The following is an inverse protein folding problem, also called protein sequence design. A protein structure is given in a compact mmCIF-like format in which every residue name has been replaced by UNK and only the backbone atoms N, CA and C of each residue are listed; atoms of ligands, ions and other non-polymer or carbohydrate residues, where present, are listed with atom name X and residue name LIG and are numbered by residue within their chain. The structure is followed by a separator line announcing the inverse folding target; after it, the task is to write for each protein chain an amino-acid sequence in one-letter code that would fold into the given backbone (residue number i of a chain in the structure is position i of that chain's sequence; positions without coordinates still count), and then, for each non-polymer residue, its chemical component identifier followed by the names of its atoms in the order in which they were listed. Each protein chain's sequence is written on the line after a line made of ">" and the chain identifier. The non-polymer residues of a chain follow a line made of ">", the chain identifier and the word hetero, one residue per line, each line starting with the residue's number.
data_IF_149083743895
#
_entry.id   IF_149083743895
#
_cell.length_a   1.000
_cell.length_b   1.000
_cell.length_c   1.000
_cell.angle_alpha   90.00
_cell.angle_beta   90.00
_cell.angle_gamma   90.00
#
_symmetry.space_group_name_H-M   'P 1'
#
loop_
_entity.id
_entity.type
_entity.pdbx_description
1 polymer ?
#
# COMPACT_ATOMS: atom_id res chain seq x y z
N UNK A 1 -7.90 10.47 13.80
CA UNK A 1 -7.18 9.25 14.06
C UNK A 1 -7.70 8.80 13.01
N UNK A 2 -8.53 8.53 11.57
CA UNK A 2 -8.29 8.08 10.59
C UNK A 2 -7.04 7.99 9.54
N UNK A 3 -6.06 8.85 9.12
CA UNK A 3 -4.82 9.20 9.21
C UNK A 3 -3.76 8.05 9.37
N UNK A 4 -3.66 7.98 10.56
CA UNK A 4 -2.92 7.02 11.24
C UNK A 4 -3.09 5.26 10.93
N UNK A 5 -4.57 5.15 10.76
CA UNK A 5 -5.03 3.76 10.49
C UNK A 5 -4.62 3.68 9.41
N UNK A 6 -5.12 4.60 8.18
CA UNK A 6 -4.83 4.29 6.70
C UNK A 6 -2.94 4.74 6.72
N UNK A 7 -2.31 5.13 7.15
CA UNK A 7 -1.46 5.43 6.89
C UNK A 7 -0.29 3.82 7.48
N UNK A 8 -1.07 3.22 8.19
CA UNK A 8 -0.77 1.80 8.51
C UNK A 8 -0.65 0.91 7.90
N UNK A 9 -2.06 0.93 6.98
CA UNK A 9 -2.02 0.04 6.16
C UNK A 9 -1.84 0.08 4.90
N UNK A 10 -1.30 1.39 4.19
CA UNK A 10 -0.49 1.62 3.20
C UNK A 10 1.02 1.19 3.52
N UNK A 11 1.64 1.51 5.10
CA UNK A 11 2.99 0.45 5.14
C UNK A 11 2.92 -0.92 5.48
N UNK A 12 1.61 -1.26 5.55
CA UNK A 12 1.40 -3.26 5.51
C UNK A 12 1.15 -3.31 4.01
N UNK A 13 0.55 -2.37 3.09
CA UNK A 13 0.89 -3.01 1.64
C UNK A 13 1.76 -2.92 1.05
N UNK A 14 2.60 -1.86 0.93
CA UNK A 14 3.63 -1.56 0.58
C UNK A 14 5.02 -2.69 1.37
N UNK A 15 4.99 -2.93 2.61
CA UNK A 15 5.88 -4.19 2.75
C UNK A 15 5.20 -5.80 2.31
N UNK A 16 4.33 -6.14 2.18
CA UNK A 16 3.76 -7.21 1.51
C UNK A 16 3.79 -7.89 -0.02
N UNK A 17 3.67 -6.40 -0.48
CA UNK A 17 3.57 -6.32 -2.04
C UNK A 17 4.91 -5.97 -2.87
N UNK A 18 5.85 -5.19 -2.09
CA UNK A 18 7.14 -4.79 -2.85
C UNK A 18 8.11 -5.85 -2.98
N UNK A 19 8.46 -6.55 -1.87
CA UNK A 19 8.92 -7.66 -2.15
C UNK A 19 8.42 -8.99 -3.13
N UNK A 20 7.23 -8.99 -2.87
CA UNK A 20 6.27 -10.05 -4.20
C UNK A 20 6.48 -9.39 -5.75
N UNK A 21 6.88 -8.17 -5.24
CA UNK A 21 6.20 -7.54 -7.43
C UNK A 21 8.04 -7.78 -7.50
N UNK A 22 8.63 -7.38 -6.89
CA UNK A 22 10.52 -7.11 -6.89
C UNK A 22 10.91 -8.97 -7.64
N UNK A 23 9.98 -9.54 -6.72
CA UNK A 23 10.32 -11.01 -7.28
C UNK A 23 9.66 -11.53 -8.21
N UNK A 24 8.26 -10.91 -8.30
CA UNK A 24 8.04 -12.00 -9.77
C UNK A 24 8.00 -10.87 -10.97
N UNK A 25 8.47 -9.37 -11.11
CA UNK A 25 8.41 -8.82 -12.22
C UNK A 25 9.20 -7.79 -12.27
N UNK A 26 10.13 -7.91 -11.53
CA UNK A 26 11.77 -6.70 -11.14
C UNK A 26 10.84 -5.19 -10.64
N UNK A 27 12.38 -4.45 -10.69
CA UNK A 27 12.14 -3.41 -10.00
C UNK A 27 11.73 -2.43 -11.27
N UNK A 28 10.40 -1.78 -11.82
CA UNK A 28 9.64 -1.05 -12.60
C UNK A 28 9.14 0.62 -11.95
N UNK A 29 9.17 1.24 -12.69
CA UNK A 29 8.44 2.61 -12.41
C UNK A 29 7.14 2.57 -12.35
N UNK A 30 6.45 1.89 -13.16
CA UNK A 30 5.09 0.97 -12.93
C UNK A 30 5.21 0.01 -13.20
N UNK A 31 3.63 -0.87 -13.07
CA UNK A 31 2.99 -2.28 -13.11
C UNK A 31 1.97 -1.91 -13.56
N UNK A 32 1.43 -3.07 -14.27
CA UNK A 32 0.47 -2.83 -15.22
C UNK A 32 -0.81 -3.16 -14.37
N UNK A 33 -2.07 -2.82 -14.46
CA UNK A 33 -3.29 -3.06 -13.44
C UNK A 33 -3.14 -4.19 -13.21
N UNK A 34 -3.45 -5.03 -14.15
CA UNK A 34 -3.59 -7.14 -13.85
C UNK A 34 -2.55 -7.45 -13.23
N UNK A 35 -0.97 -6.72 -13.22
CA UNK A 35 0.18 -7.35 -12.19
C UNK A 35 -0.19 -7.50 -10.60
N UNK A 36 -0.57 -5.86 -10.68
CA UNK A 36 -1.27 -5.65 -9.16
C UNK A 36 -2.42 -5.82 -9.04
N UNK A 37 -3.66 -6.41 -9.53
CA UNK A 37 -4.51 -7.26 -9.10
C UNK A 37 -3.96 -9.00 -8.66
N UNK A 38 -3.00 -8.82 -9.57
CA UNK A 38 -2.89 -10.88 -9.39
C UNK A 38 -1.85 -11.06 -8.49
N UNK A 39 -1.16 -9.81 -7.83
CA UNK A 39 -0.47 -9.71 -6.77
C UNK A 39 -0.86 -9.31 -5.63
N UNK A 40 -2.00 -8.76 -5.62
CA UNK A 40 -3.15 -8.05 -4.36
C UNK A 40 -3.97 -8.78 -4.10
N UNK A 41 -4.52 -10.13 -4.77
CA UNK A 41 -5.52 -11.16 -4.67
C UNK A 41 -5.88 -11.47 -3.34
N UNK A 42 -4.91 -11.61 -2.51
CA UNK A 42 -5.03 -12.42 -1.54
C UNK A 42 -5.22 -11.22 -0.22
N UNK A 43 -5.37 -10.00 -0.69
CA UNK A 43 -5.57 -8.50 0.02
C UNK A 43 -7.26 -8.43 0.14
N UNK A 44 -7.14 -7.42 1.23
CA UNK A 44 -8.64 -7.40 1.40
C UNK A 44 -8.76 -5.63 -0.06
N UNK A 45 -10.76 -6.06 -0.39
CA UNK A 45 -10.32 -5.10 -1.39
C UNK A 45 -9.76 -3.18 -1.07
N UNK A 46 -9.94 -3.06 0.39
CA UNK A 46 -9.41 -1.33 0.57
C UNK A 46 -7.90 -1.86 0.49
N UNK A 47 -7.39 -2.81 0.81
CA UNK A 47 -5.53 -2.94 0.20
C UNK A 47 -5.37 -3.26 -1.03
N UNK A 48 -6.09 -3.54 -2.05
CA UNK A 48 -6.18 -3.83 -3.68
C UNK A 48 -6.20 -2.36 -3.68
N UNK A 49 -7.09 -1.54 -3.49
CA UNK A 49 -6.99 -0.20 -4.19
C UNK A 49 -6.10 0.61 -3.59
N UNK A 50 -5.16 0.44 -2.12
CA UNK A 50 -4.01 0.66 -2.32
C UNK A 50 -2.88 0.63 -3.06
N UNK A 51 -3.28 -0.77 -3.34
CA UNK A 51 -1.85 -1.62 -4.18
C UNK A 51 -2.04 -0.84 -5.79
N UNK A 52 -3.15 -0.43 -6.38
CA UNK A 52 -3.29 0.58 -7.34
C UNK A 52 -2.76 2.00 -7.25
N UNK A 53 -3.14 2.53 -6.13
CA UNK A 53 -2.55 3.63 -5.92
C UNK A 53 -1.11 3.95 -6.11
N UNK A 54 -0.04 2.76 -5.45
CA UNK A 54 0.90 2.92 -5.27
C UNK A 54 2.20 2.21 -6.22
N UNK A 55 1.17 1.13 -7.03
CA UNK A 55 2.29 0.62 -8.20
C UNK A 55 1.80 0.85 -9.59
N UNK A 56 0.59 1.03 -9.33
CA UNK A 56 -0.08 1.33 -10.81
C UNK A 56 0.02 2.66 -11.56
N UNK A 57 -0.18 2.60 -12.93
CA UNK A 57 -0.05 3.98 -13.66
C UNK A 57 -1.24 4.53 -13.23
N UNK A 58 -0.93 6.03 -12.73
CA UNK A 58 -2.29 6.50 -12.68
C UNK A 58 -3.31 7.23 -13.87
N UNK A 59 -2.53 7.41 -15.04
CA UNK A 59 -2.83 7.49 -16.64
C UNK A 59 -3.67 6.34 -17.03
N UNK A 60 -3.40 4.87 -16.51
CA UNK A 60 -4.20 3.86 -17.21
C UNK A 60 -5.04 3.44 -16.05
N UNK A 61 -5.68 4.51 -14.97
CA UNK A 61 -6.74 4.09 -14.34
C UNK A 61 -8.12 4.58 -14.80
N UNK A 62 -9.57 4.00 -14.65
CA UNK A 62 -10.44 4.53 -15.16
C UNK A 62 -11.20 5.69 -14.12
N UNK A 63 -11.78 6.89 -14.72
CA UNK A 63 -12.27 7.79 -14.25
C UNK A 63 -12.54 7.71 -12.74
N UNK A 64 -13.37 6.97 -12.98
CA UNK A 64 -14.16 6.70 -11.06
C UNK A 64 -13.17 6.56 -10.18
N UNK A 65 -11.72 5.12 -10.24
CA UNK A 65 -11.17 5.05 -9.42
C UNK A 65 -9.92 5.74 -9.54
N UNK A 66 -9.69 6.84 -10.56
CA UNK A 66 -8.87 7.72 -10.36
C UNK A 66 -8.58 8.95 -9.32
N UNK A 67 -10.07 9.08 -9.25
CA UNK A 67 -10.35 10.15 -8.35
C UNK A 67 -10.36 10.05 -6.85
N UNK A 68 -10.40 8.62 -6.42
CA UNK A 68 -9.74 8.24 -5.19
C UNK A 68 -8.57 7.64 -5.02
N UNK A 69 -7.82 7.02 -6.11
CA UNK A 69 -6.57 7.14 -6.50
C UNK A 69 -5.56 8.21 -6.07
N UNK A 70 -6.35 9.38 -6.52
CA UNK A 70 -5.35 10.86 -6.69
C UNK A 70 -5.44 11.46 -5.28
N UNK A 71 -6.48 11.07 -4.58
CA UNK A 71 -6.30 11.90 -3.07
C UNK A 71 -5.67 10.35 -1.94
N UNK A 72 -6.03 9.11 -2.74
CA UNK A 72 -4.33 8.16 -1.85
C UNK A 72 -2.86 8.55 -2.00
N UNK A 73 -2.91 8.51 -3.60
CA UNK A 73 -1.56 9.31 -3.91
C UNK A 73 -0.86 10.44 -2.99
N UNK A 74 -1.88 11.67 -2.93
CA UNK A 74 -1.48 13.03 -2.54
C UNK A 74 -1.10 12.56 -1.42
N UNK A 75 -1.71 11.74 -0.05
CA UNK A 75 -1.76 11.21 1.08
C UNK A 75 -0.24 10.31 1.26
N UNK A 76 -0.08 9.76 0.31
CA UNK A 76 1.15 8.70 0.43
C UNK A 76 2.66 9.74 -0.26
N UNK A 77 2.21 10.88 -1.27
CA UNK A 77 3.68 11.76 -1.40
C UNK A 77 3.67 12.69 -0.05
N UNK A 78 2.72 13.06 0.09
CA UNK A 78 2.39 13.97 1.64
C UNK A 78 3.21 12.98 2.94
N UNK A 79 2.81 11.73 3.09
CA UNK A 79 3.55 11.07 4.43
C UNK A 79 4.87 10.46 4.37
N UNK A 80 5.64 10.32 2.78
CA UNK A 80 6.31 9.56 2.62
C UNK A 80 7.43 10.21 1.57
N UNK A 81 7.24 11.07 0.98
CA UNK A 81 7.96 12.04 -0.12
C UNK A 81 7.82 13.51 0.08
N UNK A 82 7.45 13.88 1.13
CA UNK A 82 7.54 15.45 1.58
C UNK A 82 6.51 16.14 0.26
N UNK A 83 5.45 15.65 -0.48
CA UNK A 83 5.14 16.47 -1.14
C UNK A 83 5.55 16.24 -2.70
N UNK A 84 6.14 15.26 -2.67
CA UNK A 84 6.99 15.17 -4.19
C UNK A 84 6.31 14.04 -5.05
N UNK A 85 6.39 13.94 -6.04
CA UNK A 85 5.65 12.87 -7.32
C UNK A 85 6.60 11.68 -7.17
N UNK A 86 6.02 10.66 -6.90
CA UNK A 86 6.82 9.22 -7.20
C UNK A 86 6.37 7.93 -7.69
N UNK A 87 7.25 7.43 -7.99
CA UNK A 87 7.09 5.80 -8.69
C UNK A 87 7.02 4.58 -8.22
N UNK A 88 6.50 3.69 -8.87
CA UNK A 88 6.81 2.48 -8.14
C UNK A 88 7.81 1.94 -7.20
N UNK A 89 9.20 2.47 -8.01
CA UNK A 89 10.37 2.28 -7.96
C UNK A 89 10.73 2.78 -6.35
N UNK A 90 10.28 4.06 -6.58
CA UNK A 90 10.66 4.52 -5.04
C UNK A 90 9.90 4.21 -4.08
N UNK A 91 8.63 3.88 -4.13
CA UNK A 91 8.33 3.03 -3.14
C UNK A 91 8.83 1.59 -3.26
N UNK A 92 9.21 1.29 -3.66
CA UNK A 92 10.25 -0.31 -4.10
C UNK A 92 11.31 -0.18 -2.90
N UNK A 93 12.43 0.74 -3.32
CA UNK A 93 13.50 2.03 -2.48
C UNK A 93 13.07 1.90 -1.18
N UNK A 94 11.97 2.31 -0.74
CA UNK A 94 11.27 2.84 0.41
C UNK A 94 11.63 1.47 1.83
N UNK A 95 11.63 0.06 1.25
CA UNK A 95 11.96 -0.83 2.34
C UNK A 95 13.85 -1.35 2.45
N UNK A 96 14.45 -0.81 1.68
CA UNK A 96 15.91 -0.40 1.32
C UNK A 96 16.23 0.47 2.48
N UNK A 97 16.10 1.36 2.76
CA UNK A 97 16.56 2.38 3.55
C UNK A 97 16.20 2.19 5.17
N UNK A 98 17.13 2.10 5.93
CA UNK A 98 18.00 1.56 7.05
C UNK A 98 16.59 1.92 8.28
N UNK A 99 15.57 3.05 7.85
CA UNK A 99 14.81 3.48 8.95
C UNK A 99 13.55 2.88 8.50
N UNK A 100 12.78 1.73 7.51
CA UNK A 100 11.95 1.32 7.52
C UNK A 100 11.15 -0.16 8.67
N UNK A 101 10.56 0.42 9.34
CA UNK A 101 10.37 -0.38 10.57
C UNK A 101 9.00 -0.97 9.72
N UNK A 102 8.86 -0.99 8.84
CA UNK A 102 7.72 -1.55 7.84
C UNK A 102 6.19 -2.04 8.94
N UNK A 103 5.10 -0.94 9.10
CA UNK A 103 4.59 -0.70 9.76
C UNK A 103 3.39 -1.92 10.67
N UNK A 104 3.97 -2.49 12.21
CA UNK A 104 3.66 -2.96 12.75
C UNK A 104 2.14 -4.10 12.55
N UNK A 105 2.76 -5.49 12.37
CA UNK A 105 1.31 -6.21 11.74
C UNK A 105 0.14 -6.35 13.11
N UNK A 106 -0.33 -5.17 13.44
CA UNK A 106 -1.22 -5.16 13.96
C UNK A 106 -2.30 -5.93 13.93
N UNK A 107 -2.67 -7.58 13.74
CA UNK A 107 -3.52 -8.36 13.53
C UNK A 107 -3.85 -8.66 14.85
N UNK A 108 -3.45 -7.85 16.12
CA UNK A 108 -3.61 -7.99 17.40
C UNK A 108 -4.63 -7.00 17.51
N UNK A 109 -5.04 -6.34 17.02
CA UNK A 109 -6.61 -5.83 17.06
C UNK A 109 -7.55 -6.43 17.43
N UNK A 110 -7.29 -7.59 16.76
CA UNK A 110 -8.89 -8.57 16.93
C UNK A 110 -8.63 -9.56 18.21
N UNK A 111 -7.50 -9.33 18.90
CA UNK A 111 -7.38 -10.08 20.67
C UNK A 111 -7.62 -8.96 21.49
N UNK A 112 -7.36 -7.71 21.32
CA UNK A 112 -7.38 -6.62 22.91
C UNK A 112 -8.84 -6.64 22.51
N UNK A 113 -10.17 -7.18 22.03
CA UNK A 113 -11.39 -6.77 22.44
C UNK A 113 -12.46 -7.57 22.12
N UNK A 114 -12.28 -8.82 21.91
CA UNK A 114 -12.92 -10.08 21.86
C UNK A 114 -12.59 -11.20 22.79
N UNK A 115 -11.73 -11.12 24.03
CA UNK A 115 -11.95 -12.33 24.58
C UNK A 115 -12.42 -11.83 26.35
N UNK A 116 -13.44 -11.34 26.46
CA UNK A 116 -13.95 -11.90 27.23
C UNK A 116 -14.77 -12.84 27.62
N UNK A 117 -13.68 -14.45 28.37
CA UNK A 117 -14.21 -15.40 28.86
C UNK A 117 -15.17 -15.18 30.03
N UNK A 118 -16.23 -15.18 30.25
CA UNK A 118 -16.78 -15.83 31.31
C UNK A 118 -18.59 -16.25 31.24
N UNK A 119 -17.98 -17.91 31.42
CA UNK A 119 -19.16 -18.61 32.13
C UNK A 119 -20.39 -18.84 31.38
#
# INVERSE_FOLDING_TARGET
>A
MFRYIQRRRIKKVIKLLSAKMVKSYGSRDFFSIGQVETSSKDLSKRQQNIALALFADPEALNAELATDNQLLRTDVSNDFFAGEDYNARDILNLLGGSGWKGGRMDDDMSHRMGMNSRY
#
